data_IF_268779252797
#
_entry.id   IF_268779252797
#
_cell.length_a   1.000
_cell.length_b   1.000
_cell.length_c   1.000
_cell.angle_alpha   90.00
_cell.angle_beta   90.00
_cell.angle_gamma   90.00
#
_symmetry.space_group_name_H-M   'P 1'
#
loop_
_entity.id
_entity.type
_entity.pdbx_description
1 polymer ?
#
# COMPACT_ATOMS: atom_id res chain seq x y z
N UNK A 1 11.73 31.98 25.36
CA UNK A 1 11.71 30.67 25.95
C UNK A 1 12.04 30.04 24.40
N UNK A 2 13.69 29.16 24.17
CA UNK A 2 13.77 28.64 23.35
C UNK A 2 13.08 27.25 23.08
N UNK A 3 12.75 26.80 22.37
CA UNK A 3 12.32 25.66 22.52
C UNK A 3 13.48 24.22 22.20
N UNK A 4 13.02 23.05 22.82
CA UNK A 4 13.97 22.12 22.90
C UNK A 4 14.00 21.86 21.18
N UNK A 5 15.19 21.86 21.23
CA UNK A 5 15.65 20.82 20.11
C UNK A 5 15.71 19.50 20.07
N UNK A 6 14.50 19.16 19.54
CA UNK A 6 14.38 17.38 19.01
C UNK A 6 15.66 17.19 18.25
N UNK A 7 16.44 16.43 19.05
CA UNK A 7 17.55 15.54 18.60
C UNK A 7 16.84 14.64 17.74
N UNK A 8 17.18 14.77 16.54
CA UNK A 8 16.72 13.42 15.71
C UNK A 8 18.14 12.25 15.89
N UNK A 9 17.99 11.38 16.52
CA UNK A 9 19.05 9.82 16.73
C UNK A 9 19.11 10.11 15.24
N UNK A 10 20.76 9.98 14.78
CA UNK A 10 21.20 9.38 13.97
C UNK A 10 20.88 7.59 13.72
N UNK A 11 19.59 7.00 12.86
CA UNK A 11 18.67 6.30 12.72
C UNK A 11 20.14 6.18 11.83
N UNK A 12 20.61 4.72 12.23
CA UNK A 12 21.26 3.98 11.26
C UNK A 12 20.68 3.14 10.44
N UNK A 13 21.44 3.47 9.44
CA UNK A 13 20.64 2.60 7.63
C UNK A 13 19.17 3.34 7.29
N UNK A 14 18.95 5.19 7.36
CA UNK A 14 18.03 5.49 6.83
C UNK A 14 17.56 5.56 5.45
N UNK A 15 19.03 4.83 4.65
CA UNK A 15 18.62 4.38 3.29
C UNK A 15 18.02 3.23 3.03
N UNK A 16 18.08 2.51 3.88
CA UNK A 16 17.64 0.73 3.73
C UNK A 16 15.94 1.57 4.14
N UNK A 17 15.92 1.89 5.45
CA UNK A 17 14.44 2.03 5.91
C UNK A 17 14.16 2.95 4.72
N UNK A 18 14.33 4.06 3.91
CA UNK A 18 13.46 4.68 2.69
C UNK A 18 13.40 3.69 1.59
N UNK A 19 14.25 2.71 1.37
CA UNK A 19 14.30 1.73 0.67
C UNK A 19 12.77 1.11 0.65
N UNK A 20 13.12 0.11 1.72
CA UNK A 20 11.90 -0.56 1.95
C UNK A 20 10.80 -0.23 1.80
N UNK A 21 10.46 0.76 2.35
CA UNK A 21 9.52 1.72 2.68
C UNK A 21 8.77 2.18 1.38
N UNK A 22 9.71 2.62 0.17
CA UNK A 22 9.44 2.70 -1.26
C UNK A 22 9.14 1.11 -1.61
N UNK A 23 9.64 0.36 -2.04
CA UNK A 23 9.84 -0.83 -2.41
C UNK A 23 8.08 -1.56 -1.99
N UNK A 24 7.64 -1.09 -0.67
CA UNK A 24 6.61 -1.61 -0.16
C UNK A 24 5.45 -1.08 -0.72
N UNK A 25 5.15 0.39 -1.06
CA UNK A 25 4.33 1.15 -1.58
C UNK A 25 4.92 0.96 -3.28
N UNK A 26 5.35 0.65 -3.25
CA UNK A 26 5.77 0.10 -5.08
C UNK A 26 4.93 -1.10 -5.63
N UNK A 27 5.38 -1.91 -4.40
CA UNK A 27 4.60 -3.57 -4.06
C UNK A 27 2.83 -2.82 -4.53
N UNK A 28 2.13 -2.59 -3.52
CA UNK A 28 0.92 -2.42 -3.16
C UNK A 28 0.47 -1.63 -3.97
N UNK A 29 0.82 -0.41 -5.12
CA UNK A 29 0.79 -0.01 -6.16
C UNK A 29 0.54 -0.98 -7.47
N UNK A 30 1.57 -1.47 -7.69
CA UNK A 30 1.51 -2.68 -8.99
C UNK A 30 0.50 -3.76 -8.43
N UNK A 31 0.77 -4.46 -7.42
CA UNK A 31 -0.68 -5.30 -7.19
C UNK A 31 -2.36 -4.71 -7.39
N UNK A 32 -2.54 -3.74 -7.22
CA UNK A 32 -3.67 -2.82 -7.23
C UNK A 32 -3.70 -2.37 -8.95
N UNK A 33 -2.98 -2.58 -9.51
CA UNK A 33 -2.56 -2.11 -10.91
C UNK A 33 -2.88 -3.40 -11.82
N UNK A 34 -1.99 -4.67 -11.43
CA UNK A 34 -2.43 -6.09 -12.05
C UNK A 34 -3.43 -6.04 -11.57
N UNK A 35 -4.10 -5.89 -10.61
CA UNK A 35 -5.67 -6.95 -10.42
C UNK A 35 -6.70 -6.09 -11.19
N UNK A 36 -6.41 -4.76 -11.40
CA UNK A 36 -7.95 -4.04 -12.45
C UNK A 36 -7.48 -4.78 -13.96
N UNK A 37 -6.29 -4.85 -14.38
CA UNK A 37 -5.67 -4.81 -15.74
C UNK A 37 -6.25 -6.63 -16.08
N UNK A 38 -5.96 -8.13 -14.96
CA UNK A 38 -6.42 -9.03 -15.41
C UNK A 38 -7.61 -9.44 -15.02
N UNK A 39 -8.77 -8.10 -14.17
CA UNK A 39 -10.26 -8.48 -14.21
C UNK A 39 -11.23 -9.31 -15.17
N UNK A 40 -10.78 -8.58 -16.82
CA UNK A 40 -11.36 -8.83 -17.55
C UNK A 40 -11.05 -10.40 -18.10
N UNK A 41 -9.57 -10.74 -18.02
CA UNK A 41 -9.38 -12.10 -18.56
C UNK A 41 -10.33 -13.35 -17.22
N UNK A 42 -10.16 -12.54 -15.99
CA UNK A 42 -10.81 -13.48 -15.02
C UNK A 42 -12.08 -14.03 -14.96
N UNK A 43 -12.91 -12.91 -15.69
CA UNK A 43 -14.34 -13.88 -15.77
C UNK A 43 -14.46 -14.49 -16.91
N UNK A 44 -13.70 -15.70 -17.72
CA UNK A 44 -13.42 -16.77 -18.23
C UNK A 44 -12.64 -17.40 -17.48
N UNK A 45 -12.34 -17.87 -16.51
CA UNK A 45 -11.55 -18.94 -15.66
C UNK A 45 -12.20 -18.87 -14.42
N UNK A 46 -12.80 -18.06 -13.96
CA UNK A 46 -13.68 -17.84 -12.71
C UNK A 46 -15.28 -18.38 -12.91
N UNK A 47 -15.65 -18.51 -14.43
CA UNK A 47 -16.97 -18.64 -14.69
C UNK A 47 -17.78 -17.44 -14.22
N UNK A 48 -17.18 -16.38 -13.71
CA UNK A 48 -17.61 -15.49 -13.36
C UNK A 48 -18.62 -14.31 -14.17
N UNK A 49 -19.86 -13.54 -13.76
CA UNK A 49 -19.90 -12.61 -14.34
C UNK A 49 -19.78 -11.62 -13.95
N UNK A 50 -19.52 -10.11 -14.80
CA UNK A 50 -18.80 -9.01 -15.25
C UNK A 50 -18.97 -8.11 -13.47
N UNK A 51 -20.42 -8.62 -13.32
CA UNK A 51 -20.85 -8.30 -12.28
C UNK A 51 -20.35 -8.54 -10.50
N UNK A 52 -20.11 -9.72 -10.63
CA UNK A 52 -19.87 -10.87 -9.43
C UNK A 52 -18.04 -10.76 -9.42
N UNK A 53 -17.12 -10.31 -10.49
CA UNK A 53 -15.78 -9.88 -10.75
C UNK A 53 -15.57 -8.95 -9.86
N UNK A 54 -16.44 -7.50 -10.03
CA UNK A 54 -16.48 -6.44 -9.42
C UNK A 54 -16.24 -6.81 -7.93
N UNK A 55 -16.78 -7.68 -7.35
CA UNK A 55 -16.51 -7.52 -5.66
C UNK A 55 -14.82 -8.53 -5.30
N UNK A 56 -14.00 -8.78 -6.35
CA UNK A 56 -13.01 -8.97 -6.09
C UNK A 56 -12.13 -7.44 -5.64
N UNK A 57 -12.31 -6.41 -6.21
CA UNK A 57 -11.82 -4.85 -6.24
C UNK A 57 -12.68 -4.33 -5.17
N UNK A 58 -14.09 -4.42 -4.71
CA UNK A 58 -14.61 -4.03 -4.16
C UNK A 58 -14.25 -4.36 -2.64
N UNK A 59 -14.32 -5.55 -2.58
CA UNK A 59 -13.93 -6.52 -0.96
C UNK A 59 -12.15 -5.47 -0.90
N UNK A 60 -11.38 -5.45 -1.12
CA UNK A 60 -9.97 -5.17 -1.63
C UNK A 60 -10.26 -3.69 -0.31
N UNK A 61 -10.82 -2.68 -1.73
CA UNK A 61 -11.27 -1.68 -0.96
C UNK A 61 -12.02 -1.07 0.29
N UNK A 62 -13.07 -2.07 0.58
CA UNK A 62 -13.33 -1.65 2.03
C UNK A 62 -13.36 -2.19 2.88
N UNK A 63 -12.26 -3.09 3.04
CA UNK A 63 -11.36 -3.36 4.19
C UNK A 63 -10.31 -2.92 4.31
N UNK A 64 -9.88 -2.34 3.16
CA UNK A 64 -8.41 -0.97 3.23
C UNK A 64 -9.45 0.15 4.36
N UNK A 65 -10.80 0.66 3.85
CA UNK A 65 -11.14 1.70 4.42
C UNK A 65 -11.47 1.42 5.66
N UNK A 66 -12.15 0.58 6.07
CA UNK A 66 -12.27 0.23 7.78
C UNK A 66 -11.20 0.02 8.50
N UNK A 67 -10.30 -0.73 7.68
CA UNK A 67 -8.63 -1.00 8.96
C UNK A 67 -7.97 0.44 8.36
N UNK A 68 -7.83 1.26 8.15
CA UNK A 68 -7.27 2.35 7.76
C UNK A 68 -7.43 3.23 9.28
N UNK A 69 -8.68 3.48 9.91
CA UNK A 69 -8.35 4.33 11.17
C UNK A 69 -8.19 3.43 12.63
N UNK A 70 -8.23 2.11 11.91
CA UNK A 70 -7.49 0.99 12.80
C UNK A 70 -6.44 0.57 13.42
N UNK A 71 -5.44 1.25 11.91
CA UNK A 71 -4.26 0.96 11.69
C UNK A 71 -3.80 2.41 13.26
N UNK A 72 -3.95 3.80 12.72
CA UNK A 72 -3.43 4.03 14.20
C UNK A 72 -3.21 3.85 15.11
N UNK A 73 -4.15 3.23 15.98
CA UNK A 73 -4.48 2.89 17.26
C UNK A 73 -3.68 1.49 17.46
N UNK A 74 -3.72 0.75 16.30
CA UNK A 74 -2.94 -0.73 16.61
C UNK A 74 -1.26 0.03 16.13
N UNK A 75 -0.72 0.73 15.76
CA UNK A 75 0.66 1.51 15.76
C UNK A 75 0.57 1.65 17.10
N UNK A 76 0.09 2.64 17.62
CA UNK A 76 0.60 2.99 19.05
C UNK A 76 0.33 2.03 20.16
N UNK A 77 -0.14 0.57 20.08
CA UNK A 77 -0.72 -0.43 20.66
C UNK A 77 0.65 -1.38 20.53
N UNK A 78 1.06 -1.62 19.30
CA UNK A 78 2.26 -2.67 18.59
C UNK A 78 2.90 -2.48 18.51
N UNK A 79 3.67 -0.58 18.14
CA UNK A 79 4.58 -0.32 17.42
C UNK A 79 4.27 -0.13 15.69
N UNK A 80 4.75 1.03 15.71
CA UNK A 80 5.07 1.25 13.92
C UNK A 80 5.65 0.59 13.68
N UNK A 81 6.81 -0.04 13.71
CA UNK A 81 7.75 -0.76 13.02
C UNK A 81 7.26 -2.40 12.88
N UNK A 82 6.68 -3.00 14.01
CA UNK A 82 5.69 -4.35 13.84
C UNK A 82 5.15 -4.23 13.28
N UNK A 83 3.83 -3.25 13.39
CA UNK A 83 2.97 -3.40 12.63
C UNK A 83 3.19 -3.43 11.26
N UNK A 84 4.32 -2.72 10.64
CA UNK A 84 4.61 -2.20 9.11
C UNK A 84 5.26 -3.56 8.40
N UNK A 85 5.76 -4.33 9.41
CA UNK A 85 6.59 -5.56 8.86
C UNK A 85 5.53 -6.39 8.64
N UNK A 86 4.49 -6.64 9.96
CA UNK A 86 3.23 -7.20 9.87
C UNK A 86 2.41 -7.35 8.39
N UNK A 87 2.09 -5.80 8.70
CA UNK A 87 1.57 -5.79 7.36
C UNK A 87 2.27 -5.96 5.30
N UNK A 88 3.28 -5.92 5.68
CA UNK A 88 3.89 -6.24 4.70
C UNK A 88 3.76 -7.38 4.23
N UNK A 89 4.54 -8.65 5.12
CA UNK A 89 4.55 -10.04 5.28
C UNK A 89 2.76 -10.26 5.22
N UNK A 90 1.71 -10.05 5.51
CA UNK A 90 0.57 -10.55 5.30
C UNK A 90 0.29 -9.85 4.05
N UNK A 91 0.63 -8.75 3.52
CA UNK A 91 0.28 -8.66 2.02
C UNK A 91 0.73 -9.43 1.23
N UNK A 92 2.21 -9.60 1.16
CA UNK A 92 3.09 -10.99 0.36
C UNK A 92 2.36 -11.72 0.73
N UNK A 93 1.56 -12.55 1.88
CA UNK A 93 0.98 -13.67 1.92
C UNK A 93 -0.18 -14.13 1.27
N UNK A 94 -0.65 -13.15 1.50
CA UNK A 94 -2.17 -12.83 0.41
C UNK A 94 -2.17 -12.77 -0.89
N UNK A 95 -1.13 -11.95 -1.35
CA UNK A 95 -1.04 -11.96 -2.42
C UNK A 95 -0.83 -12.99 -3.48
N UNK A 96 0.71 -13.63 -2.94
CA UNK A 96 0.27 -15.18 -3.06
C UNK A 96 -1.17 -16.12 -3.02
N UNK A 97 -1.87 -16.02 -2.04
CA UNK A 97 -2.87 -16.47 -2.08
C UNK A 97 -3.72 -16.67 -3.00
N UNK A 98 -4.10 -15.01 -3.59
CA UNK A 98 -4.67 -14.26 -4.53
C UNK A 98 -4.35 -15.36 -5.98
N UNK A 99 -2.91 -15.14 -6.35
CA UNK A 99 -2.22 -16.21 -7.33
C UNK A 99 -2.50 -17.86 -7.55
N UNK A 100 -3.38 -17.88 -6.18
CA UNK A 100 -3.21 -19.44 -5.85
C UNK A 100 -5.21 -19.49 -6.11
N UNK A 101 -6.22 -18.79 -6.29
CA UNK A 101 -7.14 -18.64 -5.73
C UNK A 101 -7.97 -19.88 -7.12
N UNK A 102 -8.53 -20.63 -6.43
CA UNK A 102 -9.22 -21.85 -7.38
C UNK A 102 -10.82 -22.04 -7.60
N UNK A 103 -11.34 -20.18 -7.02
CA UNK A 103 -12.87 -19.95 -7.13
C UNK A 103 -12.98 -18.65 -6.58
N UNK A 104 -13.92 -17.90 -6.95
CA UNK A 104 -14.17 -16.38 -7.14
C UNK A 104 -14.61 -16.23 -5.72
N UNK A 105 -14.69 -17.12 -4.80
CA UNK A 105 -15.21 -16.82 -3.44
C UNK A 105 -13.96 -16.72 -2.53
N UNK A 106 -12.80 -17.79 -2.97
CA UNK A 106 -11.65 -17.66 -2.52
C UNK A 106 -10.31 -16.17 -2.91
N UNK A 107 -10.77 -15.85 -4.02
CA UNK A 107 -10.41 -15.00 -5.03
C UNK A 107 -10.59 -13.43 -3.65
N UNK A 108 -12.12 -13.43 -3.52
CA UNK A 108 -12.94 -12.26 -2.81
C UNK A 108 -12.54 -12.45 -1.14
N UNK A 109 -12.02 -13.65 -0.63
CA UNK A 109 -11.75 -14.03 0.63
C UNK A 109 -10.01 -13.21 0.79
N UNK A 110 -9.66 -13.51 0.17
CA UNK A 110 -7.79 -13.43 -0.04
C UNK A 110 -7.58 -11.63 -0.24
N UNK A 111 -8.57 -11.61 -1.69
CA UNK A 111 -8.82 -10.03 -1.46
C UNK A 111 -9.15 -9.08 0.02
N UNK A 112 -10.15 -9.38 0.71
CA UNK A 112 -10.35 -8.83 2.06
C UNK A 112 -9.40 -8.82 2.68
N UNK A 113 -8.42 -9.82 2.87
CA UNK A 113 -7.48 -10.24 3.87
C UNK A 113 -5.96 -9.49 3.70
N UNK A 114 -5.88 -8.75 1.97
CA UNK A 114 -5.26 -8.49 1.64
C UNK A 114 -5.44 -6.96 2.07
N UNK A 115 -6.24 -6.44 1.48
CA UNK A 115 -6.60 -4.87 1.86
C UNK A 115 -6.68 -4.61 3.26
N UNK A 116 -6.77 -6.14 4.50
CA UNK A 116 -6.83 -5.51 6.15
C UNK A 116 -4.94 -5.18 6.09
N UNK A 117 -4.43 -6.18 5.37
CA UNK A 117 -3.18 -5.77 5.92
C UNK A 117 -1.98 -4.67 4.57
N UNK A 118 -3.00 -4.12 3.37
CA UNK A 118 -2.31 -3.11 3.09
C UNK A 118 -3.13 -2.16 3.56
N UNK A 119 -4.11 -1.49 4.35
CA UNK A 119 -4.40 -0.48 4.66
C UNK A 119 -3.52 0.27 5.42
N UNK A 120 -2.32 -0.36 6.16
CA UNK A 120 -1.52 -0.10 7.06
C UNK A 120 -0.05 0.61 5.99
N UNK A 121 0.32 -0.01 4.85
CA UNK A 121 1.56 0.09 4.41
C UNK A 121 1.61 1.32 4.12
N UNK A 122 0.42 2.18 3.48
CA UNK A 122 0.70 3.77 2.83
C UNK A 122 0.72 4.61 4.10
N UNK A 123 0.15 4.53 5.11
CA UNK A 123 -0.23 5.56 6.29
C UNK A 123 1.40 5.38 7.35
N UNK A 124 1.72 4.27 7.57
CA UNK A 124 3.09 4.31 7.65
C UNK A 124 4.03 4.31 7.20
N UNK A 125 4.17 4.30 5.64
CA UNK A 125 5.40 4.45 5.07
C UNK A 125 5.52 5.94 5.21
N UNK A 126 4.23 6.97 4.95
CA UNK A 126 4.79 8.21 5.10
C UNK A 126 5.60 8.74 6.56
N UNK A 127 4.60 8.21 7.55
CA UNK A 127 5.00 8.29 9.22
C UNK A 127 6.54 7.65 8.50
N UNK A 128 7.22 6.79 8.69
CA UNK A 128 8.49 6.55 8.57
C UNK A 128 9.33 7.62 7.58
N UNK A 129 8.70 8.04 6.58
CA UNK A 129 9.69 9.43 6.11
C UNK A 129 9.83 10.44 6.73
N UNK A 130 8.93 10.76 7.44
CA UNK A 130 8.59 11.93 8.46
C UNK A 130 9.39 11.94 9.65
N UNK A 131 9.48 10.57 10.33
CA UNK A 131 10.26 10.33 11.42
C UNK A 131 11.60 10.20 11.24
N UNK A 132 11.99 9.91 9.85
CA UNK A 132 13.64 9.77 9.68
C UNK A 132 14.45 10.86 8.79
N UNK A 133 13.11 12.07 8.43
CA UNK A 133 13.96 13.35 7.77
C UNK A 133 13.40 14.56 9.09
N UNK A 134 14.74 15.54 8.47
CA UNK A 134 14.48 16.60 9.66
C UNK A 134 13.45 17.42 8.66
N UNK A 135 12.55 18.38 9.65
CA UNK A 135 11.68 18.97 9.05
C UNK A 135 11.67 19.63 7.54
N UNK A 136 12.87 20.25 7.80
CA UNK A 136 13.66 21.18 6.14
C UNK A 136 13.72 20.07 5.32
N UNK A 137 13.58 18.59 5.07
CA UNK A 137 13.93 18.08 4.10
C UNK A 137 12.34 16.82 3.80
N UNK A 138 11.55 17.20 5.06
CA UNK A 138 10.52 16.47 4.83
C UNK A 138 9.28 16.89 3.43
N UNK A 139 9.17 17.77 3.10
CA UNK A 139 8.58 18.19 2.04
C UNK A 139 9.37 17.45 0.71
N UNK A 140 10.63 17.50 0.88
CA UNK A 140 11.52 16.82 -0.71
C UNK A 140 11.08 15.34 -0.61
N UNK A 141 11.16 14.31 0.46
CA UNK A 141 10.93 13.01 0.79
C UNK A 141 9.76 13.04 0.86
N UNK A 142 8.37 13.23 0.86
CA UNK A 142 7.16 13.31 0.56
C UNK A 142 6.88 13.90 -0.83
N UNK A 143 7.76 14.57 -1.51
CA UNK A 143 7.53 15.02 -2.91
C UNK A 143 8.14 13.83 -4.17
N UNK A 144 9.15 12.91 -3.76
CA UNK A 144 9.77 12.03 -3.83
C UNK A 144 8.83 10.62 -3.81
N UNK A 145 8.15 10.36 -3.03
CA UNK A 145 7.29 9.27 -2.48
C UNK A 145 6.32 9.71 -3.52
N UNK A 146 5.60 10.62 -3.30
CA UNK A 146 4.49 11.33 -4.31
C UNK A 146 4.75 10.96 -5.67
N UNK A 147 5.74 11.25 -6.30
CA UNK A 147 6.02 11.03 -8.31
C UNK A 147 6.39 9.51 -7.94
N UNK A 148 7.12 8.54 -7.03
CA UNK A 148 7.08 7.54 -7.38
C UNK A 148 5.69 6.21 -7.16
N UNK A 149 4.37 6.99 -6.09
CA UNK A 149 3.51 6.45 -6.29
C UNK A 149 2.52 7.06 -7.67
N UNK A 150 2.90 8.20 -8.73
CA UNK A 150 1.90 8.54 -9.32
C UNK A 150 2.62 8.41 -10.92
N UNK A 151 3.93 7.86 -10.82
CA UNK A 151 4.67 7.89 -12.22
C UNK A 151 4.08 6.84 -12.74
N UNK A 152 3.11 6.01 -11.92
CA UNK A 152 2.28 4.45 -12.78
C UNK A 152 1.08 4.80 -13.14
N UNK A 153 0.56 6.17 -13.06
CA UNK A 153 -1.15 6.57 -13.52
C UNK A 153 -0.74 8.18 -14.75
N UNK A 154 0.65 8.69 -15.12
CA UNK A 154 0.66 9.80 -15.57
C UNK A 154 0.98 8.78 -17.68
N UNK A 155 1.19 7.61 -17.75
CA UNK A 155 1.86 7.35 -19.08
C UNK A 155 0.97 6.97 -20.32
N UNK A 156 -0.97 7.21 -19.88
CA UNK A 156 -1.60 7.02 -20.64
C UNK A 156 -2.48 8.43 -21.03
N UNK A 157 -1.97 9.47 -20.98
CA UNK A 157 -2.89 10.72 -21.94
C UNK A 157 -2.59 10.79 -22.81
N UNK A 158 -2.62 10.78 -24.15
CA UNK A 158 -1.95 11.75 -25.12
C UNK A 158 -2.13 12.73 -25.04
N UNK A 159 -1.56 14.27 -24.90
CA UNK A 159 -1.86 15.71 -25.09
C UNK A 159 -2.35 15.47 -25.85
N UNK A 160 -3.65 15.85 -26.73
CA UNK A 160 -4.16 16.21 -27.40
C UNK A 160 -4.47 17.65 -27.95
N UNK A 161 -3.64 18.26 -28.38
CA UNK A 161 -3.62 19.33 -28.28
C UNK A 161 -3.83 20.10 -29.83
N UNK A 162 -4.42 20.63 -30.16
CA UNK A 162 -4.45 21.09 -31.54
C UNK A 162 -5.50 21.95 -31.73
#
# INVERSE_FOLDING_TARGET
>A
MSAPAVRVEPVAHRGLITLAVMLATIMQVLDTTIANVALPSMTGDLDASQDTITWVLTSYIVASAVMTPVTGWLSDRIGKRELFLLSVAGFVVTSVACGLAWSLSSMVAFRLMQGIFGAAIVPLSQTFLLDINPPEKAGQAMALWGRGSWSGRSSGRPLAGG
#
